data_IF_377041507117
#
_entry.id   IF_377041507117
#
_cell.length_a   1.000
_cell.length_b   1.000
_cell.length_c   1.000
_cell.angle_alpha   90.00
_cell.angle_beta   90.00
_cell.angle_gamma   90.00
#
_symmetry.space_group_name_H-M   'P 1'
#
loop_
_entity.id
_entity.type
_entity.pdbx_description
1 polymer ?
#
# COMPACT_ATOMS: atom_id res chain seq x y z
N UNK A 1 -4.99 21.25 -8.69
CA UNK A 1 -5.25 20.21 -9.04
C UNK A 1 -5.16 18.56 -8.26
N UNK A 2 -5.58 17.87 -8.86
CA UNK A 2 -6.27 16.46 -7.93
C UNK A 2 -4.44 15.89 -7.31
N UNK A 3 -5.33 15.28 -6.28
CA UNK A 3 -3.53 14.57 -5.57
C UNK A 3 -3.52 13.38 -6.02
N UNK A 4 -2.74 12.39 -5.95
CA UNK A 4 -2.57 11.43 -6.09
C UNK A 4 -2.40 10.33 -4.69
N UNK A 5 -2.66 8.62 -4.77
CA UNK A 5 -2.28 7.55 -3.82
C UNK A 5 -1.18 6.83 -3.64
N UNK A 6 -0.60 6.94 -3.08
CA UNK A 6 0.59 5.85 -3.23
C UNK A 6 0.10 4.37 -2.41
N UNK A 7 0.07 3.20 -2.97
CA UNK A 7 -0.22 2.26 -2.24
C UNK A 7 1.22 1.42 -2.63
N UNK A 8 1.83 0.53 -1.46
CA UNK A 8 2.27 -0.10 -0.61
C UNK A 8 1.81 -1.75 -0.49
N UNK A 9 2.27 -2.48 -0.61
CA UNK A 9 1.70 -3.74 -0.25
C UNK A 9 3.40 -5.09 0.25
N UNK A 10 3.07 -5.49 1.66
CA UNK A 10 3.80 -6.07 2.07
C UNK A 10 3.85 -7.92 1.76
N UNK A 11 4.08 -8.69 1.29
CA UNK A 11 3.85 -9.92 1.04
C UNK A 11 4.90 -11.28 1.52
N UNK A 12 3.88 -12.35 1.80
CA UNK A 12 4.84 -13.58 3.12
C UNK A 12 6.23 -13.74 1.72
N UNK A 13 6.30 -13.37 0.43
CA UNK A 13 7.37 -13.68 -0.37
C UNK A 13 6.94 -13.15 -1.67
N UNK A 14 8.03 -13.36 -3.17
CA UNK A 14 7.55 -12.96 -4.47
C UNK A 14 7.07 -13.69 -5.24
N UNK A 15 6.38 -15.08 -4.95
CA UNK A 15 6.01 -16.25 -5.89
C UNK A 15 5.02 -16.38 -5.81
N UNK A 16 3.73 -16.13 -6.09
CA UNK A 16 2.21 -16.26 -5.97
C UNK A 16 2.12 -17.80 -6.21
N UNK A 17 2.44 -18.78 -7.32
CA UNK A 17 2.75 -20.10 -7.65
C UNK A 17 2.81 -20.84 -6.38
N UNK A 18 3.96 -20.03 -5.35
CA UNK A 18 3.99 -20.82 -4.22
C UNK A 18 3.42 -20.43 -2.85
N UNK A 19 2.63 -19.86 -2.82
CA UNK A 19 1.61 -19.55 -2.27
C UNK A 19 1.15 -18.14 -1.79
N UNK A 20 3.24 -17.25 -1.98
CA UNK A 20 3.07 -16.57 -1.77
C UNK A 20 1.68 -15.14 -1.47
N UNK A 21 1.25 -14.46 -0.26
CA UNK A 21 0.16 -13.84 -0.16
C UNK A 21 0.11 -12.27 0.39
N UNK A 22 -0.28 -11.41 -0.08
CA UNK A 22 0.00 -9.73 0.86
C UNK A 22 -0.44 -9.89 2.64
N UNK A 23 -0.04 -9.46 2.98
CA UNK A 23 -0.05 -9.18 4.42
C UNK A 23 -0.14 -8.12 5.06
N UNK A 24 0.21 -7.11 4.48
CA UNK A 24 0.02 -5.78 4.78
C UNK A 24 -0.73 -4.94 3.38
N UNK A 25 -1.24 -3.57 3.51
CA UNK A 25 -1.85 -2.79 2.74
C UNK A 25 -1.21 -1.69 3.37
N UNK A 26 -0.68 -0.67 2.57
CA UNK A 26 -0.57 0.90 3.26
C UNK A 26 -1.26 1.74 2.13
N UNK A 27 -1.85 2.69 2.52
CA UNK A 27 -2.24 3.55 1.81
C UNK A 27 -1.65 5.00 1.96
N UNK A 28 -1.45 6.01 1.18
CA UNK A 28 -0.62 7.34 1.62
C UNK A 28 -1.36 8.33 0.35
N UNK A 29 -2.04 9.64 0.97
CA UNK A 29 -3.32 10.24 0.01
C UNK A 29 -1.76 11.35 -0.10
N UNK A 30 -1.47 12.26 -1.00
CA UNK A 30 -0.97 13.01 -1.77
C UNK A 30 -1.33 14.06 -2.69
N UNK A 31 -0.98 15.19 -1.50
CA UNK A 31 -1.50 16.70 -2.44
C UNK A 31 -0.76 16.56 -4.25
N UNK A 32 -1.34 17.42 -4.96
CA UNK A 32 -1.00 17.51 -6.88
C UNK A 32 0.63 17.92 -6.20
N UNK A 33 1.08 18.80 -5.48
CA UNK A 33 2.26 19.19 -4.90
C UNK A 33 3.70 18.12 -4.22
N UNK A 34 2.78 16.82 -4.00
CA UNK A 34 4.01 15.88 -3.39
C UNK A 34 3.34 16.19 -1.88
N UNK A 35 2.52 17.06 -0.80
CA UNK A 35 2.73 16.90 0.34
C UNK A 35 1.45 15.87 0.99
N UNK A 36 2.16 15.33 1.19
CA UNK A 36 1.20 13.98 2.21
C UNK A 36 0.18 14.62 3.30
N UNK A 37 -1.13 14.10 2.70
CA UNK A 37 -2.15 14.36 3.46
C UNK A 37 -2.55 13.46 4.22
N UNK A 38 -2.40 12.27 4.42
CA UNK A 38 -2.43 11.42 5.36
C UNK A 38 -1.60 10.13 5.09
N UNK A 39 -2.15 9.24 5.56
CA UNK A 39 -2.03 7.87 5.97
C UNK A 39 -2.36 6.78 6.98
N UNK A 40 -2.46 5.70 6.02
CA UNK A 40 -3.07 4.85 7.08
C UNK A 40 -2.42 3.38 6.13
N UNK A 41 -2.28 2.07 7.17
CA UNK A 41 -1.94 0.74 6.43
C UNK A 41 -2.44 0.10 8.12
N UNK A 42 -2.95 -1.46 6.98
CA UNK A 42 -3.32 -2.63 8.01
C UNK A 42 -3.02 -3.78 7.89
N UNK A 43 -2.10 -4.56 9.05
CA UNK A 43 -2.02 -6.04 8.28
C UNK A 43 -3.65 -6.62 7.90
N UNK A 44 -3.42 -7.59 7.34
CA UNK A 44 -4.37 -8.03 6.28
C UNK A 44 -4.50 -9.84 7.38
N UNK A 45 -5.30 -10.37 7.22
CA UNK A 45 -5.36 -12.23 7.44
C UNK A 45 -5.44 -12.58 5.74
N UNK A 46 -4.31 -13.60 5.48
CA UNK A 46 -4.50 -13.68 4.02
C UNK A 46 -5.16 -15.35 3.58
#
# INVERSE_FOLDING_TARGET
MGGYTVIDVETTGLVPEKHDRVVELAVTYVSHDGDIQDHWSTLVNP
#
